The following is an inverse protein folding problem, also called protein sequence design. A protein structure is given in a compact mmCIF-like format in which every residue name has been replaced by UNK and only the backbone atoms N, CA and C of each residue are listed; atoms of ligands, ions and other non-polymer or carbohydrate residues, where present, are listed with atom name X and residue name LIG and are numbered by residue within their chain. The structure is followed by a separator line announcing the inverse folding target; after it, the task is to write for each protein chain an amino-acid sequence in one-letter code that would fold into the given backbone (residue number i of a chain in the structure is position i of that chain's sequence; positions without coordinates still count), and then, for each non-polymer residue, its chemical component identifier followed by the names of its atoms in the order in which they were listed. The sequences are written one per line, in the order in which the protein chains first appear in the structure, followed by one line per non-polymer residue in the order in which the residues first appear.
data_IF_141317617723
#
_entry.id   IF_141317617723
#
_cell.length_a   1.000
_cell.length_b   1.000
_cell.length_c   1.000
_cell.angle_alpha   90.00
_cell.angle_beta   90.00
_cell.angle_gamma   90.00
#
_symmetry.space_group_name_H-M   'P 1'
#
loop_
_entity.id
_entity.type
_entity.pdbx_description
1 polymer ?
#
# COMPACT_ATOMS: atom_id res chain seq x y z
N UNK A 1 3.81 1.17 16.46
CA UNK A 1 4.27 -0.18 15.26
C UNK A 1 5.43 0.77 14.31
N UNK A 2 6.04 0.69 14.02
CA UNK A 2 6.61 0.58 12.94
C UNK A 2 6.53 -0.12 11.72
N UNK A 3 6.43 0.74 10.85
CA UNK A 3 6.59 -0.27 9.20
C UNK A 3 6.60 -1.72 8.82
N UNK A 4 8.44 -1.19 9.61
CA UNK A 4 8.98 -2.71 9.08
C UNK A 4 8.11 -3.56 10.41
N UNK A 5 7.99 -3.35 11.25
CA UNK A 5 7.39 -4.49 12.31
C UNK A 5 5.85 -4.98 11.84
N UNK A 6 5.02 -3.79 11.16
CA UNK A 6 4.06 -4.09 10.48
C UNK A 6 4.41 -5.22 9.24
N UNK A 7 5.44 -5.23 8.32
CA UNK A 7 6.07 -6.15 6.92
C UNK A 7 6.04 -7.08 7.69
N UNK A 8 6.77 -7.27 8.49
CA UNK A 8 7.38 -8.82 9.48
C UNK A 8 6.00 -9.61 9.76
N UNK A 9 5.23 -8.93 10.40
CA UNK A 9 3.72 -9.84 10.98
C UNK A 9 2.90 -10.10 10.19
N UNK A 10 2.73 -9.37 8.92
CA UNK A 10 1.76 -9.20 8.48
C UNK A 10 2.45 -10.58 7.18
N UNK A 11 3.58 -11.24 6.87
CA UNK A 11 4.19 -11.84 5.93
C UNK A 11 3.39 -11.40 4.76
N UNK A 12 3.05 -10.16 4.72
CA UNK A 12 2.85 -9.95 3.03
C UNK A 12 4.26 -10.23 2.11
N UNK A 13 3.68 -10.71 0.65
CA UNK A 13 3.75 -10.95 -0.56
C UNK A 13 3.79 -9.97 -1.66
N UNK A 14 5.05 -9.39 -1.70
CA UNK A 14 5.36 -8.38 -2.43
C UNK A 14 4.59 -8.33 -4.19
N UNK A 15 3.91 -7.98 -4.55
CA UNK A 15 3.18 -8.43 -5.67
C UNK A 15 3.98 -6.73 -6.70
N UNK A 16 4.53 -7.02 -7.62
CA UNK A 16 4.79 -6.25 -8.56
C UNK A 16 4.49 -6.11 -10.01
N UNK A 17 4.49 -5.20 -10.77
CA UNK A 17 4.40 -5.21 -12.22
C UNK A 17 5.75 -4.89 -12.43
N UNK A 18 6.02 -4.89 -14.00
CA UNK A 18 6.97 -4.48 -15.22
C UNK A 18 6.35 -3.19 -15.96
N UNK A 19 7.09 -1.81 -16.02
CA UNK A 19 6.43 -1.09 -17.66
C UNK A 19 6.03 -1.27 -18.61
N UNK A 20 6.28 -2.24 -19.24
CA UNK A 20 5.80 -3.15 -20.02
C UNK A 20 4.96 -3.90 -20.40
N UNK A 21 4.25 -4.36 -19.23
CA UNK A 21 3.03 -4.82 -18.61
C UNK A 21 1.51 -4.44 -19.56
N UNK A 22 0.61 -5.44 -20.23
CA UNK A 22 -0.29 -4.39 -20.88
C UNK A 22 -1.16 -3.84 -19.40
N UNK A 23 -1.89 -3.25 -19.82
CA UNK A 23 -3.30 -2.94 -18.77
C UNK A 23 -4.15 -4.48 -18.32
N UNK A 24 -4.33 -5.55 -19.43
CA UNK A 24 -4.92 -6.02 -18.82
C UNK A 24 -4.14 -7.14 -17.90
N UNK A 25 -3.20 -7.28 -18.39
CA UNK A 25 -2.12 -8.48 -16.92
C UNK A 25 -2.00 -7.29 -15.95
N UNK A 26 -2.08 -6.14 -15.74
CA UNK A 26 -1.98 -5.57 -14.51
C UNK A 26 -2.95 -6.07 -14.12
N UNK A 27 -4.45 -5.42 -14.21
CA UNK A 27 -5.64 -5.71 -13.94
C UNK A 27 -5.83 -7.35 -13.30
N UNK A 28 -5.55 -8.51 -13.87
CA UNK A 28 -5.42 -10.02 -13.55
C UNK A 28 -4.70 -9.99 -12.16
N UNK A 29 -3.45 -9.41 -12.19
CA UNK A 29 -2.45 -9.57 -11.19
C UNK A 29 -2.81 -8.88 -9.93
N UNK A 30 -3.29 -7.88 -9.62
CA UNK A 30 -4.34 -6.88 -9.14
C UNK A 30 -5.74 -7.72 -8.55
N UNK A 31 -6.32 -8.41 -9.25
CA UNK A 31 -7.43 -9.18 -9.22
C UNK A 31 -7.20 -10.48 -8.61
N UNK A 32 -6.02 -11.23 -8.87
CA UNK A 32 -5.85 -12.57 -8.18
C UNK A 32 -5.39 -12.70 -7.41
N UNK A 33 -4.55 -11.42 -6.88
CA UNK A 33 -3.78 -11.39 -5.36
C UNK A 33 -4.21 -9.97 -4.41
N UNK A 34 -5.87 -9.99 -4.76
CA UNK A 34 -6.39 -8.96 -3.78
C UNK A 34 -5.82 -7.83 -3.53
N UNK A 35 -4.96 -7.01 -4.53
CA UNK A 35 -4.84 -5.74 -3.93
C UNK A 35 -5.23 -4.66 -5.01
N UNK A 36 -5.17 -2.86 -4.53
CA UNK A 36 -5.74 -2.27 -5.14
C UNK A 36 -4.89 -1.56 -5.87
N UNK A 37 -3.54 -1.62 -5.72
CA UNK A 37 -2.07 -1.15 -5.89
C UNK A 37 -1.09 -2.30 -6.42
N UNK A 38 -0.07 -1.65 -7.40
CA UNK A 38 0.75 -2.55 -7.19
C UNK A 38 2.07 -1.59 -7.62
N UNK A 39 3.04 -1.71 -7.50
CA UNK A 39 4.68 -0.99 -7.96
C UNK A 39 4.85 -1.47 -9.30
N UNK A 40 5.14 -0.36 -10.03
CA UNK A 40 5.79 -0.61 -11.24
C UNK A 40 7.51 -0.77 -10.77
N UNK A 41 7.96 -1.45 -11.44
CA UNK A 41 9.24 -2.05 -10.65
C UNK A 41 10.16 -2.21 -12.41
N UNK A 42 11.23 -2.11 -12.49
CA UNK A 42 12.55 -2.33 -13.02
C UNK A 42 13.43 -3.06 -12.26
N UNK A 43 14.68 -3.67 -12.66
CA UNK A 43 15.01 -4.79 -12.28
C UNK A 43 16.02 -4.67 -11.09
N UNK A 44 15.63 -5.68 -9.82
CA UNK A 44 16.07 -5.62 -8.13
C UNK A 44 14.70 -4.56 -7.61
N UNK A 45 13.50 -4.77 -7.47
CA UNK A 45 12.97 -3.67 -7.16
C UNK A 45 12.12 -2.42 -7.38
N UNK A 46 13.35 -2.21 -8.52
CA UNK A 46 13.32 -0.63 -8.26
C UNK A 46 12.24 0.01 -8.69
N UNK A 47 11.49 0.78 -7.72
CA UNK A 47 10.24 1.06 -8.46
C UNK A 47 10.34 2.77 -9.46
N UNK A 48 10.02 2.53 -10.63
CA UNK A 48 9.29 3.46 -11.28
C UNK A 48 8.25 4.00 -11.19
N UNK A 49 7.26 3.81 -10.35
CA UNK A 49 5.93 4.22 -10.76
C UNK A 49 5.05 3.55 -10.01
N UNK A 50 3.77 3.63 -9.90
CA UNK A 50 2.64 3.01 -9.12
C UNK A 50 1.32 2.92 -10.21
N UNK A 51 0.90 1.99 -10.51
CA UNK A 51 -0.76 1.85 -10.80
C UNK A 51 -1.72 1.20 -9.41
N UNK A 52 -2.84 2.03 -9.60
CA UNK A 52 -3.94 2.09 -9.04
C UNK A 52 -5.03 1.25 -9.61
N UNK A 53 -6.07 0.60 -8.89
CA UNK A 53 -7.28 0.72 -9.38
C UNK A 53 -7.67 1.76 -10.27
N UNK A 54 -7.74 3.13 -9.49
CA UNK A 54 -7.91 4.06 -10.05
C UNK A 54 -7.75 5.14 -11.61
N UNK A 55 -6.28 4.44 -11.41
CA UNK A 55 -5.50 4.67 -13.22
C UNK A 55 -6.34 3.40 -13.74
N UNK A 56 -6.42 2.85 -13.62
CA UNK A 56 -7.42 1.43 -14.10
C UNK A 56 -8.48 1.89 -15.14
N UNK A 57 -9.41 2.50 -13.75
CA UNK A 57 -10.65 3.22 -14.04
C UNK A 57 -10.33 4.65 -15.35
N UNK A 58 -9.73 5.28 -14.87
CA UNK A 58 -9.18 6.41 -15.35
C UNK A 58 -9.05 6.27 -17.28
N UNK A 59 -8.31 5.51 -17.47
CA UNK A 59 -7.91 4.52 -18.51
C UNK A 59 -8.92 4.09 -19.56
N UNK A 60 -9.78 3.42 -18.59
CA UNK A 60 -11.18 3.01 -19.12
C UNK A 60 -12.24 3.93 -19.75
N UNK A 61 -11.92 5.23 -19.07
CA UNK A 61 -12.55 6.05 -19.14
C UNK A 61 -12.78 7.09 -20.34
N UNK A 62 -11.28 6.90 -20.56
CA UNK A 62 -10.21 8.22 -21.42
C UNK A 62 -10.08 7.65 -22.57
N UNK A 63 -10.69 6.25 -22.79
CA UNK A 63 -9.85 5.54 -24.08
C UNK A 63 -10.86 4.38 -24.23
N UNK A 64 -11.26 4.30 -25.67
CA UNK A 64 -12.15 3.40 -26.43
C UNK A 64 -11.40 1.76 -26.12
N UNK A 65 -12.14 0.89 -26.38
CA UNK A 65 -11.88 -0.81 -26.16
C UNK A 65 -10.61 -1.15 -27.43
N UNK A 66 -10.49 -0.56 -28.20
CA UNK A 66 -9.29 -0.39 -28.94
C UNK A 66 -7.93 -0.04 -28.53
N UNK A 67 -7.80 1.48 -27.95
CA UNK A 67 -7.08 2.18 -27.59
C UNK A 67 -6.36 0.89 -26.41
N UNK A 68 -7.49 0.77 -25.74
CA UNK A 68 -7.27 0.11 -24.42
C UNK A 68 -5.73 -1.48 -24.30
N UNK A 69 -6.04 -1.67 -25.61
CA UNK A 69 -4.97 -3.14 -26.17
C UNK A 69 -3.82 -2.87 -25.54
N UNK A 70 -3.08 -1.57 -26.72
CA UNK A 70 -1.95 -0.87 -26.50
C UNK A 70 -1.31 -0.30 -25.71
N UNK A 71 -2.26 0.04 -24.56
CA UNK A 71 -1.73 0.34 -22.92
C UNK A 71 -0.99 -0.43 -22.91
N UNK A 72 -0.06 0.46 -21.54
CA UNK A 72 1.07 -0.55 -20.89
C UNK A 72 0.83 0.22 -20.06
N UNK A 73 1.53 -0.38 -18.57
CA UNK A 73 1.53 -0.11 -17.17
C UNK A 73 2.29 1.38 -17.07
N UNK A 74 3.54 1.56 -18.29
CA UNK A 74 3.77 2.75 -18.38
C UNK A 74 3.15 4.17 -18.69
N UNK A 75 2.15 3.45 -19.76
CA UNK A 75 1.02 4.92 -19.97
C UNK A 75 0.25 5.07 -19.04
N UNK A 76 -0.03 4.33 -18.05
CA UNK A 76 -1.05 5.08 -17.12
C UNK A 76 -0.72 5.16 -15.62
N UNK A 77 0.77 4.74 -15.32
CA UNK A 77 1.38 4.51 -13.97
C UNK A 77 1.24 5.85 -13.51
N UNK A 78 1.44 6.44 -11.99
CA UNK A 78 1.83 7.48 -11.74
C UNK A 78 3.80 7.35 -11.09
N UNK A 79 4.57 8.71 -11.76
CA UNK A 79 5.77 8.40 -11.47
C UNK A 79 6.30 9.14 -10.70
N UNK A 80 5.41 10.02 -9.79
CA UNK A 80 6.22 10.70 -8.77
C UNK A 80 5.24 9.99 -7.31
N UNK A 81 5.93 9.36 -6.98
CA UNK A 81 5.48 8.09 -5.82
C UNK A 81 5.85 8.58 -4.69
N UNK A 82 4.54 8.81 -3.81
CA UNK A 82 5.16 8.96 -2.21
C UNK A 82 5.32 7.85 -1.78
N UNK A 83 6.31 7.58 -0.95
CA UNK A 83 6.64 6.26 -0.33
C UNK A 83 7.39 6.61 1.64
N UNK A 84 7.01 5.50 2.20
CA UNK A 84 7.69 5.56 3.30
C UNK A 84 8.64 4.61 3.69
N UNK A 85 9.26 4.87 4.54
CA UNK A 85 10.62 3.73 5.37
C UNK A 85 9.79 2.60 6.21
N UNK A 86 10.99 1.60 6.78
CA UNK A 86 10.38 0.54 7.30
C UNK A 86 10.67 1.33 8.68
N UNK A 87 11.24 2.37 9.01
CA UNK A 87 11.51 3.49 10.55
C UNK A 87 10.37 3.94 10.10
N UNK A 88 9.43 4.56 9.38
CA UNK A 88 8.41 5.03 10.04
C UNK A 88 7.19 4.66 10.45
N UNK A 89 6.71 5.61 11.85
CA UNK A 89 5.39 4.79 12.36
C UNK A 89 4.10 4.45 10.92
N UNK A 90 3.40 3.48 11.64
CA UNK A 90 2.05 2.95 10.97
C UNK A 90 1.12 4.38 10.74
N UNK A 91 0.93 5.12 12.01
CA UNK A 91 0.55 6.14 12.18
C UNK A 91 0.75 7.50 11.26
N UNK A 92 2.00 7.60 10.96
CA UNK A 92 2.62 8.43 9.95
C UNK A 92 2.32 8.14 8.64
N UNK A 93 2.60 6.69 8.33
CA UNK A 93 1.74 6.35 7.12
C UNK A 93 0.34 6.89 6.55
N UNK A 94 -0.15 6.51 7.38
CA UNK A 94 -1.99 7.00 7.91
C UNK A 94 -2.27 7.82 7.54
N UNK A 95 -1.43 8.96 8.05
CA UNK A 95 -1.64 10.66 8.05
C UNK A 95 -1.47 10.96 6.25
N UNK A 96 0.00 10.47 5.83
CA UNK A 96 0.27 10.63 4.83
C UNK A 96 -0.44 10.05 3.63
N UNK A 97 -1.43 9.29 3.57
CA UNK A 97 -2.35 8.63 2.79
C UNK A 97 -3.36 9.60 3.00
N UNK A 98 -4.18 10.12 4.54
CA UNK A 98 -4.90 10.31 4.34
C UNK A 98 -4.94 12.29 4.29
N UNK A 99 -3.79 12.61 3.68
CA UNK A 99 -3.38 14.50 3.73
C UNK A 99 -2.98 14.21 1.98
N UNK A 100 -2.98 13.12 1.04
CA UNK A 100 -2.34 13.27 0.11
C UNK A 100 -3.85 12.23 -0.64
N UNK A 101 -4.88 11.93 0.16
CA UNK A 101 -6.28 11.00 -0.38
C UNK A 101 -5.80 10.02 -1.66
N UNK A 102 -4.93 9.23 -0.99
CA UNK A 102 -4.71 8.11 -1.91
C UNK A 102 -4.47 6.90 -1.04
N UNK A 103 -4.89 5.86 -1.06
CA UNK A 103 -5.48 4.42 -0.10
C UNK A 103 -4.32 3.52 0.16
N UNK A 104 -2.83 3.85 -0.46
CA UNK A 104 -1.70 3.01 -1.07
C UNK A 104 -0.44 3.74 -0.96
N UNK A 105 0.09 3.59 0.17
CA UNK A 105 1.78 3.57 0.43
C UNK A 105 2.61 2.61 -0.02
N UNK A 106 4.10 2.63 -0.80
CA UNK A 106 4.91 1.76 -1.18
C UNK A 106 5.67 1.86 0.05
N UNK A 107 6.15 1.13 1.10
CA UNK A 107 7.62 0.99 1.46
C UNK A 107 8.90 1.02 0.94
N UNK A 108 9.92 1.66 0.15
CA UNK A 108 11.08 1.62 -0.35
C UNK A 108 11.61 1.89 0.67
N UNK A 109 13.20 1.68 -0.10
CA UNK A 109 14.68 1.52 0.45
C UNK A 109 15.46 1.61 -0.39
N UNK A 110 16.18 3.42 -0.77
CA UNK A 110 17.13 3.38 -1.48
C UNK A 110 16.27 3.34 -3.06
N UNK A 111 14.92 3.82 -2.86
CA UNK A 111 14.72 3.55 -4.27
C UNK A 111 14.47 2.28 -4.63
N UNK A 112 14.04 1.61 -3.93
CA UNK A 112 13.74 -0.56 -4.34
C UNK A 112 13.04 -0.58 -3.35
N UNK A 113 11.47 -0.96 -3.92
CA UNK A 113 10.44 -1.54 -3.07
C UNK A 113 10.37 -2.51 -2.22
N UNK A 114 9.81 -3.08 -1.06
CA UNK A 114 9.63 -3.47 -0.49
C UNK A 114 8.55 -4.23 0.76
N UNK A 115 7.75 -3.59 0.40
CA UNK A 115 6.20 -3.50 0.75
C UNK A 115 5.27 -2.67 0.09
N UNK A 116 3.97 -2.70 0.46
CA UNK A 116 2.71 -2.19 -0.06
C UNK A 116 2.16 -1.79 1.80
N UNK A 117 1.85 -0.66 1.92
CA UNK A 117 0.59 -0.21 2.68
C UNK A 117 -0.78 -0.11 2.35
N UNK A 118 -2.08 -0.82 2.90
CA UNK A 118 -2.89 0.44 2.49
C UNK A 118 -3.32 1.29 3.29
N UNK A 119 -4.99 1.82 3.27
CA UNK A 119 -4.93 2.75 4.36
C UNK A 119 -5.76 1.67 5.58
N UNK A 120 -5.95 0.62 4.66
CA UNK A 120 -7.08 -0.57 5.94
C UNK A 120 -6.38 -0.90 6.73
N UNK A 121 -4.85 -1.29 5.88
CA UNK A 121 -3.91 -1.76 6.88
C UNK A 121 -3.22 -0.98 8.42
N UNK A 122 -3.45 0.74 8.25
CA UNK A 122 -3.08 1.17 9.23
C UNK A 122 -4.42 1.72 10.38
N UNK A 123 -5.70 1.49 9.78
CA UNK A 123 -6.14 1.75 10.90
C UNK A 123 -6.81 0.60 11.19
N UNK A 124 -6.27 -0.83 10.79
CA UNK A 124 -6.28 -2.05 11.21
C UNK A 124 -5.62 -2.42 13.32
N UNK A 125 -4.11 -1.14 12.49
CA UNK A 125 -3.45 -1.25 13.58
C UNK A 125 -3.71 -0.84 14.59
N UNK A 126 -3.85 0.60 14.16
CA UNK A 126 -4.39 1.88 15.17
C UNK A 126 -5.77 1.33 15.99
N UNK A 127 -6.30 0.34 15.73
CA UNK A 127 -7.02 -0.03 16.71
C UNK A 127 -6.96 -1.09 17.62
N UNK A 128 -6.09 -2.18 16.85
CA UNK A 128 -5.67 -2.74 17.58
C UNK A 128 -4.56 -2.38 19.12
N UNK A 129 -3.72 -1.15 18.39
CA UNK A 129 -3.34 -0.33 19.49
C UNK A 129 -3.90 0.31 20.78
N UNK A 130 -4.81 0.74 20.32
CA UNK A 130 -6.37 1.17 20.81
C UNK A 130 -6.93 0.16 21.92
N UNK A 131 -6.91 -0.90 21.22
CA UNK A 131 -7.51 -1.84 22.30
C UNK A 131 -6.50 -2.75 23.34
N UNK A 132 -5.90 -2.66 22.84
CA UNK A 132 -4.53 -3.10 23.90
C UNK A 132 -4.56 -2.10 24.91
N UNK A 133 -4.33 -0.86 24.74
CA UNK A 133 -4.15 0.21 25.63
C UNK A 133 -5.31 0.49 26.80
N UNK A 134 -6.50 0.12 26.00
CA UNK A 134 -7.75 0.21 27.02
C UNK A 134 -7.80 -1.53 27.99
N UNK A 135 -7.05 -2.28 27.15
CA UNK A 135 -7.08 -3.50 28.23
C UNK A 135 -6.15 -2.99 29.87
N UNK A 136 -5.00 -2.81 29.35
CA UNK A 136 -4.01 -2.05 30.03
C UNK A 136 -3.98 -1.11 31.18
N UNK A 137 -5.18 -0.47 30.65
CA UNK A 137 -5.65 0.62 31.32
C UNK A 137 -6.81 0.24 32.83
N UNK A 138 -7.63 -0.60 31.92
CA UNK A 138 -8.51 -1.59 32.41
C UNK A 138 -8.29 -2.83 33.69
N UNK A 139 -6.86 -3.37 33.21
CA UNK A 139 -6.15 -4.19 34.42
C UNK A 139 -5.65 -3.39 35.72
N UNK A 140 -4.91 -2.13 35.40
CA UNK A 140 -4.51 -0.97 36.44
C UNK A 140 -5.57 -0.72 37.13
N UNK A 141 -6.81 -0.31 36.77
CA UNK A 141 -8.09 0.00 37.86
C UNK A 141 -8.68 -1.10 38.38
N UNK A 142 -8.55 -2.41 37.75
CA UNK A 142 -9.37 -3.32 38.63
C UNK A 142 -7.85 -4.08 39.56
N UNK A 143 -6.88 -3.53 39.74
CA UNK A 143 -5.80 -3.81 40.18
C UNK A 143 -5.44 -2.71 41.80
N UNK A 144 -6.08 -1.36 41.67
CA UNK A 144 -5.87 0.03 42.07
C UNK A 144 -7.54 -0.80 43.16
N UNK A 145 -8.39 -0.96 42.75
CA UNK A 145 -9.54 -1.33 43.28
C UNK A 145 -9.27 -2.07 44.25
N UNK A 146 -8.96 -3.22 43.91
CA UNK A 146 -8.74 -4.73 44.97
C UNK A 146 -8.21 -4.50 46.12
N UNK A 147 -7.52 -3.51 46.42
CA UNK A 147 -6.73 -3.01 47.62
C UNK A 147 -8.06 -1.65 48.62
#
# INVERSE_FOLDING_TARGET
MKVGEFLQLSHQRLVTCIPDHALNDVAKLMYTNNIGALPVCELNDRMVGIVSERDLVRAFARNDVTELKYLRARDVMTTRVMVCTADDTMQHAQEVMRENKFRHLPVAESGHVKGMLSLRDTMATRLAETEEEKNVLRDVVLATRGR
#
